data_IF_103192645070
#
_entry.id   IF_103192645070
#
_cell.length_a   1.000
_cell.length_b   1.000
_cell.length_c   1.000
_cell.angle_alpha   90.00
_cell.angle_beta   90.00
_cell.angle_gamma   90.00
#
_symmetry.space_group_name_H-M   'P 1'
#
loop_
_entity.id
_entity.type
_entity.pdbx_description
1 polymer ?
#
# COMPACT_ATOMS: atom_id res chain seq x y z
N UNK A 1 -23.65 32.96 7.27
CA UNK A 1 -23.64 32.57 8.73
C UNK A 1 -24.75 31.42 8.47
N UNK A 2 -24.05 30.13 8.65
CA UNK A 2 -24.78 28.70 8.85
C UNK A 2 -23.71 27.96 8.96
N UNK A 3 -23.79 27.48 9.73
CA UNK A 3 -22.61 26.28 10.20
C UNK A 3 -22.87 24.82 9.07
N UNK A 4 -22.04 24.05 8.46
CA UNK A 4 -21.92 23.39 8.52
C UNK A 4 -21.19 22.25 8.30
N UNK A 5 -20.58 21.76 9.85
CA UNK A 5 -20.10 20.77 9.98
C UNK A 5 -20.24 19.85 9.33
N UNK A 6 -19.77 19.21 8.32
CA UNK A 6 -19.82 17.60 7.22
C UNK A 6 -19.23 16.76 8.11
N UNK A 7 -20.29 15.85 9.50
CA UNK A 7 -19.99 14.74 10.30
C UNK A 7 -19.25 13.90 9.13
N UNK A 8 -18.00 13.34 10.24
CA UNK A 8 -17.60 12.01 9.70
C UNK A 8 -18.04 11.02 9.91
N UNK A 9 -18.89 10.63 10.20
CA UNK A 9 -19.54 9.42 11.34
C UNK A 9 -20.88 8.67 10.64
N UNK A 10 -20.99 9.08 9.06
CA UNK A 10 -21.56 8.17 8.23
C UNK A 10 -21.18 6.56 8.39
N UNK A 11 -20.04 6.27 9.08
CA UNK A 11 -19.95 4.91 8.62
C UNK A 11 -19.91 3.91 10.14
N UNK A 12 -20.97 4.51 10.92
CA UNK A 12 -21.14 4.01 12.50
C UNK A 12 -22.63 3.27 12.59
N UNK A 13 -23.40 3.53 11.81
CA UNK A 13 -24.87 2.51 11.59
C UNK A 13 -25.23 1.60 11.00
N UNK A 14 -24.26 0.72 11.28
CA UNK A 14 -24.57 -0.54 11.07
C UNK A 14 -24.23 -1.87 11.72
N UNK A 15 -24.12 -1.66 12.93
CA UNK A 15 -23.34 -2.93 13.72
C UNK A 15 -23.44 -2.34 15.17
N UNK A 16 -25.24 -2.37 15.56
CA UNK A 16 -25.71 -3.06 16.99
C UNK A 16 -26.16 -4.05 16.80
N UNK A 17 -25.30 -5.57 17.20
CA UNK A 17 -26.25 -6.58 17.85
C UNK A 17 -24.94 -7.57 17.45
N UNK A 18 -24.41 -7.56 18.76
CA UNK A 18 -24.48 -8.99 19.49
C UNK A 18 -22.90 -8.93 20.41
N UNK A 19 -23.39 -8.55 21.68
CA UNK A 19 -22.88 -8.51 22.99
C UNK A 19 -23.04 -10.20 23.95
N UNK A 20 -22.04 -10.32 24.15
CA UNK A 20 -22.25 -11.12 25.11
C UNK A 20 -21.47 -12.99 24.90
N UNK A 21 -20.13 -12.97 25.56
CA UNK A 21 -19.50 -13.86 26.31
C UNK A 21 -18.40 -13.52 26.61
N UNK A 22 -18.03 -13.54 27.83
CA UNK A 22 -16.49 -13.57 29.01
C UNK A 22 -16.12 -14.55 28.77
N UNK A 23 -14.65 -15.33 28.83
CA UNK A 23 -14.45 -16.33 30.17
C UNK A 23 -12.22 -15.63 29.58
N UNK A 24 -12.29 -15.54 30.71
CA UNK A 24 -11.10 -15.66 31.21
C UNK A 24 -10.11 -17.07 31.07
N UNK A 25 -8.85 -16.96 30.21
CA UNK A 25 -7.67 -17.79 30.44
C UNK A 25 -6.50 -17.28 31.05
N UNK A 26 -5.86 -16.81 31.87
CA UNK A 26 -4.65 -16.59 32.02
C UNK A 26 -3.72 -17.79 31.56
N UNK A 27 -2.54 -17.49 30.38
CA UNK A 27 -1.54 -18.22 30.18
C UNK A 27 -0.70 -16.40 30.32
N UNK A 28 0.70 -17.33 30.86
CA UNK A 28 2.31 -16.39 30.92
C UNK A 28 2.57 -16.35 29.86
N UNK A 29 2.48 -15.33 29.12
CA UNK A 29 3.13 -14.83 28.21
C UNK A 29 4.79 -14.42 27.92
N UNK A 30 5.48 -15.48 27.82
CA UNK A 30 7.24 -15.27 27.56
C UNK A 30 7.64 -14.47 26.23
N UNK A 31 8.28 -13.14 26.61
CA UNK A 31 8.34 -12.28 25.25
C UNK A 31 9.23 -12.60 24.50
N UNK A 32 8.88 -13.52 23.04
CA UNK A 32 9.59 -13.53 22.06
C UNK A 32 10.65 -12.57 21.40
N UNK A 33 11.86 -12.22 21.82
CA UNK A 33 12.10 -11.12 21.17
C UNK A 33 13.06 -12.02 19.33
N UNK A 34 12.63 -10.96 18.41
CA UNK A 34 12.97 -10.90 17.04
C UNK A 34 14.15 -11.36 16.98
N UNK A 35 14.75 -12.71 16.53
CA UNK A 35 15.47 -13.08 16.13
C UNK A 35 17.11 -12.07 15.66
N UNK A 36 16.54 -11.35 14.94
CA UNK A 36 17.21 -9.89 14.57
C UNK A 36 17.77 -9.16 15.79
N UNK A 37 16.86 -8.44 16.57
CA UNK A 37 17.19 -8.07 17.68
C UNK A 37 18.05 -8.76 18.96
N UNK A 38 18.13 -9.76 18.84
CA UNK A 38 18.94 -10.73 19.56
C UNK A 38 20.37 -10.86 19.12
N UNK A 39 20.67 -10.93 17.62
CA UNK A 39 21.83 -10.30 16.89
C UNK A 39 22.49 -9.45 17.23
N UNK A 40 22.21 -8.34 17.31
CA UNK A 40 22.38 -7.24 17.40
C UNK A 40 23.56 -6.91 19.22
N UNK A 41 22.46 -6.68 19.97
CA UNK A 41 22.96 -6.69 21.36
C UNK A 41 23.92 -7.46 22.24
N UNK A 42 24.32 -8.69 21.07
CA UNK A 42 25.67 -10.13 21.83
C UNK A 42 26.87 -9.19 21.18
N UNK A 43 26.96 -8.20 19.98
CA UNK A 43 28.10 -8.00 19.49
C UNK A 43 29.02 -7.46 20.06
N UNK A 44 28.09 -6.39 21.03
CA UNK A 44 29.52 -5.70 21.98
C UNK A 44 30.06 -5.97 22.64
N UNK A 45 29.66 -7.20 23.48
CA UNK A 45 30.50 -7.42 24.46
C UNK A 45 31.17 -9.05 24.46
N UNK A 46 31.30 -9.21 23.26
CA UNK A 46 32.24 -10.94 23.59
C UNK A 46 33.97 -10.31 23.16
N UNK A 47 34.69 -11.44 23.58
CA UNK A 47 36.13 -11.56 23.26
C UNK A 47 36.44 -12.46 21.94
N UNK A 48 37.50 -12.03 21.27
CA UNK A 48 37.57 -12.10 20.06
C UNK A 48 37.64 -13.78 19.47
N UNK A 49 38.20 -14.90 20.08
CA UNK A 49 37.73 -16.36 20.41
C UNK A 49 36.23 -16.87 19.69
N UNK A 50 35.52 -16.13 20.54
CA UNK A 50 33.80 -16.56 20.67
C UNK A 50 33.54 -16.08 19.18
N UNK A 51 33.45 -14.66 18.95
CA UNK A 51 33.31 -14.38 17.60
C UNK A 51 33.51 -15.22 16.84
N UNK A 52 34.54 -16.23 16.63
CA UNK A 52 34.65 -16.68 15.58
C UNK A 52 33.43 -18.26 15.27
N UNK A 53 33.59 -18.65 16.37
CA UNK A 53 32.58 -19.88 16.53
C UNK A 53 31.02 -19.28 16.62
N UNK A 54 30.92 -17.70 17.26
CA UNK A 54 29.29 -17.59 16.80
C UNK A 54 29.20 -16.84 15.34
N UNK A 55 30.13 -16.26 14.39
CA UNK A 55 29.75 -16.27 13.11
C UNK A 55 30.13 -16.92 12.19
N UNK A 56 30.26 -18.10 12.60
CA UNK A 56 30.10 -19.73 11.60
C UNK A 56 28.76 -20.38 12.33
N UNK A 57 28.04 -19.91 13.54
CA UNK A 57 26.67 -20.47 14.46
C UNK A 57 25.73 -19.68 13.44
N UNK A 58 26.08 -17.97 13.14
CA UNK A 58 25.26 -17.30 12.88
C UNK A 58 25.23 -17.67 11.27
N UNK A 59 26.47 -17.78 10.48
CA UNK A 59 26.25 -18.21 8.88
C UNK A 59 25.35 -19.71 8.72
N UNK A 60 25.70 -21.01 9.64
CA UNK A 60 24.78 -21.60 9.80
C UNK A 60 23.35 -21.79 10.16
N UNK A 61 22.89 -20.82 10.99
CA UNK A 61 21.06 -20.28 11.23
C UNK A 61 20.87 -19.38 9.79
N UNK A 62 21.46 -18.39 9.27
CA UNK A 62 21.36 -18.13 7.79
C UNK A 62 21.30 -18.44 7.02
N UNK A 63 21.89 -20.23 7.03
CA UNK A 63 22.15 -20.62 5.58
C UNK A 63 20.88 -21.79 6.04
N UNK A 64 20.34 -21.91 7.40
CA UNK A 64 19.57 -22.62 7.54
C UNK A 64 18.29 -22.20 7.43
N UNK A 65 17.62 -20.63 7.64
CA UNK A 65 16.15 -19.98 7.08
C UNK A 65 16.27 -19.67 5.77
N UNK A 66 17.62 -20.00 5.09
CA UNK A 66 17.74 -20.28 3.36
C UNK A 66 17.22 -21.07 3.25
N UNK A 67 17.29 -22.31 3.47
CA UNK A 67 17.17 -23.75 3.22
C UNK A 67 15.63 -24.18 3.28
N UNK A 68 14.99 -22.95 3.92
CA UNK A 68 13.15 -23.18 3.84
C UNK A 68 12.27 -22.47 3.20
N UNK A 69 12.96 -21.46 2.17
CA UNK A 69 12.45 -20.53 1.29
C UNK A 69 12.26 -21.66 0.03
N UNK A 70 11.18 -21.57 -0.53
CA UNK A 70 11.23 -22.49 -1.89
C UNK A 70 11.49 -21.51 -2.93
N UNK A 71 12.36 -22.24 -3.87
CA UNK A 71 12.87 -21.65 -5.16
C UNK A 71 12.02 -21.37 -5.70
N UNK A 72 12.00 -20.00 -5.54
CA UNK A 72 11.38 -18.61 -6.51
C UNK A 72 10.71 -17.52 -5.94
N UNK A 73 10.69 -17.69 -4.71
CA UNK A 73 9.91 -16.77 -3.49
C UNK A 73 10.56 -15.33 -4.00
N UNK A 74 9.88 -14.94 -4.31
CA UNK A 74 10.06 -13.25 -3.91
C UNK A 74 10.82 -12.08 -4.82
N UNK A 75 10.67 -13.01 -6.55
CA UNK A 75 10.75 -11.99 -7.30
C UNK A 75 9.88 -12.72 -8.21
N UNK A 76 8.73 -12.02 -8.82
CA UNK A 76 7.37 -12.24 -9.79
C UNK A 76 7.33 -11.45 -11.16
N UNK A 77 6.90 -11.94 -11.79
CA UNK A 77 6.79 -11.34 -13.50
C UNK A 77 6.01 -12.04 -14.00
N UNK A 78 5.10 -13.13 -13.12
CA UNK A 78 4.25 -13.96 -13.49
C UNK A 78 2.99 -13.01 -14.23
N UNK A 79 1.93 -13.75 -14.81
CA UNK A 79 -0.02 -13.16 -15.14
C UNK A 79 -0.21 -13.23 -13.73
N UNK A 80 -1.75 -13.18 -14.35
CA UNK A 80 -2.43 -12.99 -12.77
C UNK A 80 -2.81 -13.86 -12.08
N UNK A 81 -3.09 -15.66 -12.79
CA UNK A 81 -3.41 -16.57 -12.08
C UNK A 81 -2.36 -16.64 -11.46
N UNK A 82 -0.69 -16.22 -11.25
CA UNK A 82 0.42 -16.96 -10.45
C UNK A 82 0.47 -16.08 -9.01
N UNK A 83 0.04 -14.70 -9.22
CA UNK A 83 0.23 -13.92 -8.23
C UNK A 83 -1.05 -12.77 -8.02
N UNK A 84 -2.02 -13.64 -8.50
CA UNK A 84 -3.29 -12.59 -8.08
C UNK A 84 -5.25 -13.96 -8.02
N UNK A 85 -5.70 -13.41 -7.23
CA UNK A 85 -7.18 -13.80 -7.17
C UNK A 85 -8.00 -12.75 -6.87
N UNK A 86 -9.20 -13.05 -7.56
CA UNK A 86 -10.24 -11.99 -8.00
C UNK A 86 -11.24 -12.15 -6.47
N UNK A 87 -10.97 -11.32 -5.98
CA UNK A 87 -12.05 -11.01 -4.18
C UNK A 87 -13.38 -10.50 -4.71
N UNK A 88 -13.69 -9.89 -5.73
CA UNK A 88 -15.01 -9.45 -5.78
C UNK A 88 -15.26 -9.53 -6.74
N UNK A 89 -16.54 -8.82 -7.76
CA UNK A 89 -17.09 -8.91 -9.16
C UNK A 89 -16.96 -9.87 -10.11
N UNK A 90 -17.51 -11.09 -9.73
CA UNK A 90 -17.49 -12.17 -10.52
C UNK A 90 -18.63 -13.16 -9.80
N UNK A 91 -19.04 -12.68 -9.05
CA UNK A 91 -20.54 -13.88 -8.57
C UNK A 91 -21.24 -13.18 -8.27
N UNK A 92 -22.95 -13.91 -8.53
CA UNK A 92 -22.86 -14.12 -9.43
C UNK A 92 -23.20 -13.50 -11.01
N UNK A 93 -22.18 -12.74 -11.19
CA UNK A 93 -22.42 -11.62 -12.19
C UNK A 93 -22.03 -12.19 -13.56
N UNK A 94 -23.60 -11.77 -14.40
CA UNK A 94 -23.50 -11.89 -16.00
C UNK A 94 -22.81 -10.91 -16.35
N UNK A 95 -22.59 -9.53 -15.53
CA UNK A 95 -21.80 -8.14 -16.04
C UNK A 95 -20.28 -8.58 -16.78
N UNK A 96 -19.96 -9.82 -15.80
CA UNK A 96 -18.08 -9.33 -15.66
C UNK A 96 -17.28 -8.67 -15.07
N UNK A 97 -17.84 -8.05 -14.00
CA UNK A 97 -16.87 -7.34 -13.33
C UNK A 97 -15.45 -7.41 -13.64
N UNK A 98 -14.70 -8.22 -13.91
CA UNK A 98 -13.72 -8.41 -13.76
C UNK A 98 -13.61 -9.27 -14.83
N UNK A 99 -12.56 -9.37 -16.00
CA UNK A 99 -12.14 -9.98 -17.06
C UNK A 99 -10.72 -10.10 -17.49
N UNK A 100 -10.35 -11.08 -17.28
CA UNK A 100 -8.86 -11.82 -17.59
C UNK A 100 -8.12 -12.35 -18.74
N UNK A 101 -7.86 -11.66 -19.69
CA UNK A 101 -7.61 -11.76 -21.13
C UNK A 101 -6.28 -11.90 -21.15
N UNK A 102 -5.70 -11.85 -22.30
CA UNK A 102 -4.56 -12.57 -23.33
C UNK A 102 -3.83 -13.25 -22.36
N UNK A 103 -4.22 -14.85 -21.66
CA UNK A 103 -3.33 -15.48 -20.70
C UNK A 103 -2.87 -15.31 -19.53
N UNK A 104 -4.02 -13.76 -18.75
CA UNK A 104 -3.56 -13.45 -17.54
C UNK A 104 -2.92 -12.42 -17.74
N UNK A 105 -2.08 -11.69 -18.76
CA UNK A 105 -1.06 -10.30 -19.01
C UNK A 105 -1.92 -9.16 -19.11
N UNK A 106 -3.43 -8.91 -19.26
CA UNK A 106 -4.24 -8.08 -19.28
C UNK A 106 -5.39 -8.53 -17.74
N UNK A 107 -5.67 -7.47 -16.90
CA UNK A 107 -7.31 -7.80 -16.11
C UNK A 107 -7.57 -6.13 -16.85
N UNK A 108 -9.05 -6.47 -16.38
CA UNK A 108 -10.40 -5.21 -16.24
C UNK A 108 -11.03 -5.68 -15.63
N UNK A 109 -11.09 -4.47 -14.72
CA UNK A 109 -11.84 -4.26 -13.49
C UNK A 109 -12.92 -3.18 -14.05
N UNK A 110 -13.75 -3.69 -13.43
CA UNK A 110 -15.47 -2.52 -14.39
C UNK A 110 -16.04 -2.18 -12.83
N UNK A 111 -16.47 -0.78 -12.96
CA UNK A 111 -17.53 -0.38 -12.40
C UNK A 111 -19.11 -0.06 -12.98
N UNK A 112 -19.71 -0.32 -12.59
CA UNK A 112 -21.16 -0.17 -13.02
C UNK A 112 -21.85 0.31 -11.88
N UNK A 113 -23.13 0.61 -11.99
CA UNK A 113 -23.98 0.58 -11.09
C UNK A 113 -25.04 -0.07 -10.27
N UNK A 114 -24.39 -1.63 -10.50
CA UNK A 114 -24.87 -2.49 -9.32
C UNK A 114 -23.25 -2.62 -8.22
N UNK A 115 -22.21 -2.50 -8.76
CA UNK A 115 -21.02 -2.62 -7.99
C UNK A 115 -20.06 -2.29 -8.87
N UNK A 116 -18.52 -1.86 -7.95
CA UNK A 116 -17.38 -1.95 -8.38
C UNK A 116 -16.97 -3.47 -8.42
N UNK A 117 -15.25 -3.74 -8.93
CA UNK A 117 -14.63 -4.68 -8.13
C UNK A 117 -13.37 -5.09 -8.21
N UNK A 118 -12.20 -6.18 -8.01
CA UNK A 118 -11.17 -6.33 -7.59
C UNK A 118 -10.83 -7.63 -7.28
N UNK A 119 -9.45 -7.15 -7.14
CA UNK A 119 -8.57 -8.37 -7.16
C UNK A 119 -7.30 -7.79 -5.93
N UNK A 120 -7.05 -8.86 -5.30
CA UNK A 120 -5.88 -8.97 -4.43
C UNK A 120 -4.57 -9.85 -4.73
N UNK A 121 -3.76 -9.59 -4.04
CA UNK A 121 -2.13 -10.87 -4.29
C UNK A 121 -2.62 -11.78 -3.55
N UNK A 122 -2.10 -13.44 -3.86
CA UNK A 122 -2.18 -14.87 -3.38
C UNK A 122 -1.42 -14.81 -1.96
N UNK A 123 0.16 -13.74 -2.31
CA UNK A 123 0.75 -13.66 -1.41
C UNK A 123 0.84 -12.13 -0.41
N UNK A 124 1.64 -12.62 0.57
CA UNK A 124 0.94 -11.67 1.63
C UNK A 124 3.20 -10.94 1.90
N UNK A 125 3.09 -9.70 1.85
CA UNK A 125 4.52 -9.02 1.95
C UNK A 125 4.88 -8.46 2.88
N UNK A 126 6.08 -8.22 3.62
CA UNK A 126 6.81 -7.33 4.58
C UNK A 126 8.21 -6.90 3.84
N UNK A 127 7.66 -5.38 3.58
CA UNK A 127 8.76 -5.29 2.34
C UNK A 127 8.64 -5.57 1.12
N UNK A 128 9.08 -4.58 0.11
CA UNK A 128 9.31 -4.62 -1.64
C UNK A 128 9.22 -3.80 -2.06
N UNK A 129 9.55 -3.95 -3.57
CA UNK A 129 9.58 -2.59 -4.70
C UNK A 129 7.92 -3.59 -5.50
N UNK A 130 6.86 -2.77 -5.42
CA UNK A 130 5.53 -3.79 -6.13
C UNK A 130 5.46 -2.22 -7.13
N UNK A 131 5.23 -2.81 -8.59
CA UNK A 131 5.22 -2.14 -9.89
C UNK A 131 4.05 -2.69 -10.18
N UNK A 132 2.78 -1.45 -10.63
CA UNK A 132 1.44 -2.49 -11.39
C UNK A 132 1.15 -1.13 -12.92
N UNK A 133 1.00 -1.59 -13.84
CA UNK A 133 0.91 -1.14 -15.14
C UNK A 133 -0.52 -0.91 -15.52
N UNK A 134 -0.81 0.59 -15.00
CA UNK A 134 -2.32 0.64 -15.22
C UNK A 134 -2.89 1.40 -16.18
N UNK A 135 -3.87 1.60 -17.20
CA UNK A 135 -4.61 2.96 -18.00
C UNK A 135 -6.12 2.72 -17.25
N UNK A 136 -6.06 4.57 -16.88
CA UNK A 136 -7.28 4.36 -16.20
C UNK A 136 -8.65 4.89 -17.16
N UNK A 137 -9.95 4.83 -16.77
CA UNK A 137 -10.79 5.18 -17.38
C UNK A 137 -10.96 6.21 -18.10
N UNK A 138 -11.35 6.09 -19.24
CA UNK A 138 -11.40 7.49 -20.18
C UNK A 138 -12.65 7.92 -19.93
N UNK A 139 -12.55 8.96 -20.96
CA UNK A 139 -13.65 10.13 -21.01
C UNK A 139 -14.54 10.67 -19.57
N UNK A 140 -15.92 10.74 -19.44
CA UNK A 140 -16.53 10.80 -18.12
C UNK A 140 -16.51 10.13 -17.12
N UNK A 141 -15.76 10.10 -15.96
CA UNK A 141 -15.20 9.04 -15.05
C UNK A 141 -15.42 9.78 -13.69
N UNK A 142 -15.97 10.77 -13.48
CA UNK A 142 -16.56 11.92 -12.32
C UNK A 142 -17.05 10.60 -11.64
N UNK A 143 -16.37 10.38 -10.42
CA UNK A 143 -16.87 9.61 -8.63
C UNK A 143 -16.50 8.55 -8.80
N UNK A 144 -15.72 8.38 -9.50
CA UNK A 144 -14.92 6.55 -9.59
C UNK A 144 -14.13 7.02 -8.83
N UNK A 145 -13.16 5.84 -7.95
CA UNK A 145 -12.09 5.56 -7.68
C UNK A 145 -11.46 4.34 -8.31
N UNK A 146 -10.21 4.63 -9.05
CA UNK A 146 -9.34 3.44 -9.18
C UNK A 146 -8.41 3.49 -8.63
N UNK A 147 -7.68 1.79 -7.87
CA UNK A 147 -7.04 2.29 -6.84
C UNK A 147 -6.17 0.71 -6.92
N UNK A 148 -4.28 1.33 -6.59
CA UNK A 148 -3.35 0.42 -6.70
C UNK A 148 -2.86 0.40 -5.28
N UNK A 149 -2.43 -0.83 -4.53
CA UNK A 149 -2.61 -0.32 -2.85
C UNK A 149 -2.25 -1.47 -2.53
N UNK A 150 -1.41 -1.68 -0.95
CA UNK A 150 -1.08 -2.47 -0.42
C UNK A 150 -1.90 -2.47 1.10
N UNK A 151 -2.18 -3.74 2.18
CA UNK A 151 -3.04 -3.46 2.77
C UNK A 151 -2.75 -4.97 3.77
N UNK A 152 -2.70 -4.88 5.08
CA UNK A 152 -2.72 -5.54 6.23
C UNK A 152 -3.86 -6.30 6.11
N UNK A 153 -5.12 -5.94 6.12
CA UNK A 153 -6.38 -6.41 6.42
C UNK A 153 -7.30 -6.06 5.37
N UNK A 154 -8.46 -7.56 5.39
CA UNK A 154 -9.62 -7.14 3.93
C UNK A 154 -10.38 -5.62 4.59
N UNK A 155 -10.28 -4.94 3.68
CA UNK A 155 -10.74 -3.58 3.80
C UNK A 155 -12.64 -3.97 4.35
N UNK A 156 -12.82 -5.15 4.26
CA UNK A 156 -14.23 -5.15 4.49
C UNK A 156 -14.02 -5.39 6.04
N UNK A 157 -13.11 -5.86 6.91
CA UNK A 157 -12.36 -6.38 8.61
C UNK A 157 -12.90 -4.38 8.79
N UNK A 158 -13.64 -4.72 9.58
CA UNK A 158 -14.36 -3.45 10.83
C UNK A 158 -13.34 -3.95 11.90
N UNK A 159 -11.93 -2.93 12.47
CA UNK A 159 -11.32 -3.21 13.30
C UNK A 159 -9.82 -2.20 13.13
N UNK A 160 -9.71 -1.70 14.24
CA UNK A 160 -8.35 -0.42 14.67
C UNK A 160 -7.30 -1.27 14.27
N UNK A 161 -6.32 -0.66 13.50
CA UNK A 161 -4.83 -0.45 13.59
C UNK A 161 -4.38 -1.69 12.71
N UNK A 162 -4.88 -1.44 11.08
CA UNK A 162 -3.98 -1.81 9.79
C UNK A 162 -3.25 -0.70 9.33
N UNK A 163 -2.32 -1.41 8.31
CA UNK A 163 -1.00 -0.36 7.60
C UNK A 163 -2.04 -1.07 6.11
N UNK A 164 -1.40 0.36 5.39
CA UNK A 164 -1.71 0.80 4.31
C UNK A 164 -0.72 1.61 3.47
N UNK A 165 -1.03 1.40 2.21
CA UNK A 165 -0.17 2.04 1.39
C UNK A 165 -0.65 2.42 -0.25
N UNK A 166 -1.07 3.62 -0.48
CA UNK A 166 -2.40 3.58 -1.18
C UNK A 166 -2.21 4.62 -3.02
N UNK A 167 -2.30 4.37 -3.95
CA UNK A 167 -2.40 4.96 -5.04
C UNK A 167 -4.13 4.71 -4.79
N UNK A 168 -4.44 6.11 -5.26
CA UNK A 168 -6.06 6.22 -5.60
C UNK A 168 -5.85 7.08 -6.68
N UNK A 169 -6.71 7.07 -7.93
CA UNK A 169 -6.96 8.05 -9.05
C UNK A 169 -8.27 8.33 -8.83
N UNK A 170 -8.79 9.48 -8.70
CA UNK A 170 -10.06 9.74 -8.35
C UNK A 170 -10.18 10.18 -9.80
N UNK A 171 -11.22 9.89 -10.61
CA UNK A 171 -11.94 10.38 -11.79
C UNK A 171 -12.75 11.40 -12.06
N UNK A 172 -12.62 12.19 -12.90
CA UNK A 172 -13.06 14.03 -13.11
C UNK A 172 -14.06 13.83 -14.27
N UNK A 173 -14.88 14.66 -14.97
CA UNK A 173 -15.45 15.06 -15.85
C UNK A 173 -14.88 15.45 -17.41
N UNK A 174 -14.83 14.87 -18.55
CA UNK A 174 -14.31 14.85 -19.82
C UNK A 174 -13.59 15.87 -19.69
N UNK A 175 -12.49 16.17 -20.29
CA UNK A 175 -11.68 16.80 -20.35
C UNK A 175 -10.46 17.66 -19.27
N UNK A 176 -10.99 17.23 -18.14
CA UNK A 176 -10.44 17.62 -16.74
C UNK A 176 -9.56 16.79 -16.26
N UNK A 177 -8.41 16.93 -16.29
CA UNK A 177 -7.50 15.51 -15.83
C UNK A 177 -7.79 14.97 -14.54
N UNK A 178 -6.86 13.66 -14.53
CA UNK A 178 -7.08 12.85 -13.13
C UNK A 178 -6.57 13.43 -11.77
N UNK A 179 -6.81 13.23 -10.90
CA UNK A 179 -6.16 13.38 -9.35
C UNK A 179 -6.06 12.11 -9.10
N UNK A 180 -4.40 11.80 -9.16
CA UNK A 180 -3.69 10.85 -8.01
C UNK A 180 -3.57 11.48 -6.44
N UNK A 181 -3.94 10.27 -5.97
CA UNK A 181 -4.02 10.74 -3.81
C UNK A 181 -2.71 9.59 -3.85
N UNK A 182 -2.18 9.36 -3.38
CA UNK A 182 -1.26 8.93 -2.20
C UNK A 182 -1.90 9.33 -0.83
N UNK A 183 -1.88 7.73 -0.03
CA UNK A 183 -2.32 7.78 1.46
C UNK A 183 -1.28 6.85 2.34
N UNK A 184 -0.82 6.84 3.30
CA UNK A 184 -0.50 5.78 4.16
C UNK A 184 -1.07 6.04 5.61
N UNK A 185 -1.55 4.32 5.62
CA UNK A 185 -1.75 4.40 7.27
C UNK A 185 -0.88 3.22 8.02
N UNK A 186 -0.90 3.85 9.24
CA UNK A 186 0.13 3.24 9.96
C UNK A 186 0.05 2.74 11.80
N UNK A 187 -0.60 1.74 11.62
CA UNK A 187 -1.60 1.21 12.90
C UNK A 187 -3.02 1.77 13.10
N UNK A 188 -3.63 2.06 12.05
CA UNK A 188 -5.00 2.25 11.52
C UNK A 188 -4.96 4.02 11.50
N UNK A 189 -3.99 4.55 11.70
CA UNK A 189 -4.24 6.20 11.71
C UNK A 189 -3.48 5.97 10.12
N UNK A 190 -4.57 6.95 9.18
CA UNK A 190 -4.51 7.81 8.17
C UNK A 190 -4.42 9.42 8.34
N UNK A 191 -5.18 9.92 7.45
CA UNK A 191 -4.95 10.96 6.81
C UNK A 191 -3.71 11.67 6.81
N UNK A 192 -2.87 10.98 5.94
CA UNK A 192 -2.13 11.39 5.49
C UNK A 192 -1.77 12.25 3.51
N UNK A 193 -2.82 12.23 3.26
CA UNK A 193 -3.74 12.51 2.21
C UNK A 193 -2.12 13.56 1.44
N UNK A 194 -1.91 12.98 0.10
CA UNK A 194 -0.94 14.10 -0.87
C UNK A 194 -1.80 13.60 -2.08
N UNK A 195 -2.13 14.92 -2.90
CA UNK A 195 -2.87 14.71 -3.94
C UNK A 195 -1.79 15.35 -5.05
N UNK A 196 -1.90 15.24 -6.53
CA UNK A 196 -1.08 15.51 -7.28
C UNK A 196 -2.19 15.37 -9.15
N UNK A 197 -1.49 16.27 -9.94
CA UNK A 197 -2.36 15.78 -11.15
C UNK A 197 -1.03 15.29 -11.68
N UNK A 198 -1.07 14.62 -12.99
CA UNK A 198 -0.06 13.72 -13.56
C UNK A 198 0.29 14.42 -15.07
N UNK A 199 1.31 14.35 -15.36
CA UNK A 199 1.92 14.94 -16.80
C UNK A 199 1.41 14.51 -17.80
N UNK A 200 0.70 13.91 -17.83
CA UNK A 200 0.35 13.03 -19.01
C UNK A 200 -1.17 12.94 -19.01
N UNK A 201 -2.05 12.40 -19.71
CA UNK A 201 -3.57 11.84 -19.87
C UNK A 201 -3.48 9.98 -19.48
N UNK A 202 -3.73 9.61 -18.55
CA UNK A 202 -3.45 7.98 -18.12
C UNK A 202 -4.57 7.55 -18.19
N UNK A 203 -5.17 8.21 -19.22
CA UNK A 203 -6.69 7.26 -20.21
C UNK A 203 -5.71 6.58 -21.89
N UNK A 204 -5.05 7.57 -22.24
CA UNK A 204 -4.35 7.39 -23.27
C UNK A 204 -3.57 5.91 -23.78
N UNK A 205 -2.28 5.60 -22.61
CA UNK A 205 -1.81 4.28 -22.73
C UNK A 205 -1.78 4.01 -20.93
N UNK A 206 -1.05 2.95 -20.87
CA UNK A 206 -0.55 2.38 -19.89
C UNK A 206 0.95 3.13 -18.98
N UNK A 207 0.65 3.09 -18.15
CA UNK A 207 1.66 4.07 -17.32
C UNK A 207 1.80 2.93 -16.02
N UNK A 208 3.72 2.98 -15.49
CA UNK A 208 3.55 2.10 -14.37
C UNK A 208 3.57 2.77 -13.10
N UNK A 209 3.20 2.63 -11.95
CA UNK A 209 2.36 2.97 -11.13
C UNK A 209 3.54 1.92 -9.94
N UNK A 210 4.53 2.51 -8.74
CA UNK A 210 5.72 2.01 -8.12
C UNK A 210 5.89 2.38 -6.77
N UNK A 211 5.17 1.36 -5.66
CA UNK A 211 5.70 1.01 -4.49
C UNK A 211 6.73 0.57 -4.28
N UNK A 212 7.56 1.02 -3.58
CA UNK A 212 9.02 0.66 -2.98
C UNK A 212 8.59 1.35 -1.20
N UNK A 213 8.72 0.05 -0.76
CA UNK A 213 8.19 0.07 0.30
C UNK A 213 9.70 -0.99 1.50
N UNK A 214 10.31 -0.25 2.34
CA UNK A 214 11.28 -0.70 3.05
C UNK A 214 11.44 -0.18 4.15
N UNK A 215 12.12 -0.79 5.32
CA UNK A 215 12.63 -0.15 6.90
C UNK A 215 13.01 0.91 7.00
N UNK A 216 13.11 1.97 5.73
CA UNK A 216 14.08 3.31 5.87
C UNK A 216 13.26 4.25 5.07
N UNK A 217 11.56 4.14 4.18
CA UNK A 217 10.71 4.67 3.21
C UNK A 217 9.95 4.32 2.72
N UNK A 218 8.82 4.87 2.56
CA UNK A 218 7.83 4.16 1.30
C UNK A 218 8.09 5.33 0.09
N UNK A 219 8.44 4.96 -0.67
CA UNK A 219 8.95 5.94 -2.11
C UNK A 219 7.57 5.68 -2.89
N UNK A 220 6.53 6.30 -3.67
CA UNK A 220 5.44 6.09 -4.88
C UNK A 220 6.95 6.99 -5.75
N UNK A 221 6.26 6.28 -7.20
CA UNK A 221 7.16 6.28 -7.86
C UNK A 221 5.79 6.35 -9.35
N UNK A 222 5.87 7.26 -10.17
CA UNK A 222 5.22 7.03 -11.20
C UNK A 222 6.07 7.24 -12.39
N UNK A 223 5.51 6.21 -13.69
CA UNK A 223 6.92 5.71 -14.35
C UNK A 223 8.31 6.20 -14.16
N UNK A 224 8.74 5.80 -13.22
CA UNK A 224 10.30 5.80 -12.84
C UNK A 224 10.15 7.07 -11.50
N UNK A 225 9.56 8.13 -12.30
CA UNK A 225 9.82 9.83 -11.35
C UNK A 225 9.33 9.47 -9.87
N UNK A 226 9.60 9.91 -8.97
CA UNK A 226 8.99 10.17 -7.33
C UNK A 226 8.82 10.97 -7.50
N UNK A 227 7.00 10.69 -6.94
CA UNK A 227 5.84 11.59 -6.42
C UNK A 227 6.00 12.17 -4.98
N UNK A 228 6.34 10.87 -4.55
CA UNK A 228 5.94 10.84 -2.87
C UNK A 228 7.36 10.30 -2.32
N UNK A 229 8.14 10.65 -0.78
CA UNK A 229 8.84 9.96 0.17
C UNK A 229 7.65 10.42 1.18
N UNK A 230 7.71 8.69 1.88
CA UNK A 230 6.97 8.72 3.59
C UNK A 230 8.19 8.10 4.42
N UNK A 231 9.27 9.24 5.29
CA UNK A 231 10.22 8.23 5.75
C UNK A 231 9.71 7.54 6.93
N UNK A 232 10.99 6.80 7.12
CA UNK A 232 10.59 5.89 8.47
C UNK A 232 10.88 7.41 10.06
N UNK A 233 10.09 6.88 10.75
CA UNK A 233 10.62 8.59 12.02
C UNK A 233 9.81 7.79 12.75
N UNK A 234 10.29 6.32 13.45
CA UNK A 234 9.60 5.35 13.80
C UNK A 234 10.81 5.99 15.66
N UNK A 235 11.70 6.04 15.37
CA UNK A 235 12.81 6.72 15.91
C UNK A 235 12.52 7.95 17.05
N UNK A 236 11.57 8.75 16.38
CA UNK A 236 11.26 10.00 16.68
C UNK A 236 9.28 10.30 17.10
N UNK A 237 8.79 8.77 17.27
CA UNK A 237 7.76 8.84 17.46
C UNK A 237 6.64 8.41 16.53
N UNK A 238 6.64 8.63 15.50
CA UNK A 238 5.55 8.57 14.59
C UNK A 238 5.93 7.21 13.62
N UNK A 239 4.44 6.27 14.42
CA UNK A 239 4.92 5.18 13.51
C UNK A 239 4.84 4.74 12.08
N UNK A 240 5.40 3.28 12.03
CA UNK A 240 5.91 3.10 10.48
C UNK A 240 5.27 1.63 10.37
N UNK A 241 5.48 0.91 9.10
CA UNK A 241 5.12 0.49 8.89
C UNK A 241 6.24 -1.04 9.10
N UNK A 242 6.31 -1.74 9.72
CA UNK A 242 7.47 -2.33 9.94
C UNK A 242 7.32 -4.01 10.29
N UNK A 243 6.01 -4.51 11.16
CA UNK A 243 5.65 -5.14 11.51
C UNK A 243 4.37 -6.12 10.73
N UNK A 244 3.46 -5.44 10.35
CA UNK A 244 2.24 -6.38 9.39
C UNK A 244 2.58 -6.75 8.01
N UNK A 245 2.83 -8.32 7.89
CA UNK A 245 2.48 -8.15 6.19
C UNK A 245 1.07 -7.55 5.21
N UNK A 246 1.22 -7.22 3.84
CA UNK A 246 0.38 -6.94 3.34
C UNK A 246 0.07 -7.35 2.15
N UNK A 247 -1.10 -7.53 1.95
CA UNK A 247 -1.21 -8.26 0.20
C UNK A 247 -1.40 -6.86 -0.87
N UNK A 248 -1.18 -7.15 -1.93
CA UNK A 248 -1.59 -6.40 -3.03
C UNK A 248 -2.81 -6.16 -3.80
N UNK A 249 -3.43 -5.07 -3.44
CA UNK A 249 -4.81 -4.54 -4.25
C UNK A 249 -4.81 -4.11 -5.21
N UNK A 250 -5.81 -4.60 -6.42
CA UNK A 250 -6.10 -3.26 -6.96
C UNK A 250 -7.62 -3.20 -6.92
N UNK A 251 -8.72 -1.96 -7.13
CA UNK A 251 -10.28 -1.77 -7.22
C UNK A 251 -10.56 -0.62 -8.00
N UNK A 252 -11.66 -0.97 -9.01
CA UNK A 252 -12.51 0.15 -8.75
C UNK A 252 -13.96 0.57 -8.42
N UNK A 253 -14.06 1.16 -7.76
CA UNK A 253 -15.70 1.61 -6.92
C UNK A 253 -15.76 2.99 -7.16
N UNK A 254 -17.12 2.94 -6.10
CA UNK A 254 -18.41 4.26 -6.05
C UNK A 254 -17.83 4.90 -5.21
N UNK A 255 -16.58 6.15 -5.54
CA UNK A 255 -16.19 7.48 -4.84
C UNK A 255 -17.11 8.63 -4.63
N UNK A 256 -18.59 8.54 -5.39
CA UNK A 256 -19.12 9.82 -5.32
C UNK A 256 -19.63 10.48 -4.07
N UNK A 257 -19.48 10.09 -2.98
CA UNK A 257 -19.23 10.75 -2.28
C UNK A 257 -18.39 12.11 -1.68
N UNK A 258 -17.13 11.36 -1.92
CA UNK A 258 -15.57 12.44 -1.72
C UNK A 258 -14.48 12.64 -2.98
N UNK A 259 -14.81 12.09 -3.81
CA UNK A 259 -13.90 11.84 -4.79
C UNK A 259 -13.41 13.38 -5.93
N UNK A 260 -14.60 13.41 -6.91
CA UNK A 260 -14.95 14.35 -7.78
C UNK A 260 -15.13 15.57 -6.98
N UNK A 261 -14.07 16.51 -6.87
CA UNK A 261 -14.36 17.79 -6.66
C UNK A 261 -14.88 17.94 -5.00
N UNK A 262 -14.80 16.97 -4.43
CA UNK A 262 -15.05 16.90 -3.09
C UNK A 262 -16.38 16.29 -2.91
N UNK A 263 -16.93 15.48 -3.69
CA UNK A 263 -18.16 14.93 -3.74
C UNK A 263 -19.10 15.81 -4.20
N UNK A 264 -18.82 16.89 -4.89
CA UNK A 264 -19.66 17.69 -5.72
C UNK A 264 -20.05 17.37 -6.92
N UNK A 265 -19.48 16.95 -7.49
CA UNK A 265 -19.61 16.14 -9.11
C UNK A 265 -20.13 14.60 -9.13
N UNK A 266 -20.98 14.14 -9.04
CA UNK A 266 -21.82 13.13 -8.90
C UNK A 266 -21.06 12.43 -10.37
N UNK A 267 -21.16 10.83 -10.02
CA UNK A 267 -21.24 9.61 -10.88
C UNK A 267 -22.47 9.47 -11.92
N UNK A 268 -22.45 10.39 -13.37
CA UNK A 268 -22.84 10.17 -14.34
C UNK A 268 -23.34 8.55 -14.72
N UNK A 269 -24.16 7.88 -14.64
CA UNK A 269 -23.98 6.02 -14.55
C UNK A 269 -25.05 6.11 -16.20
N UNK A 270 -25.07 7.35 -16.65
CA UNK A 270 -25.53 7.15 -18.61
C UNK A 270 -23.87 6.47 -19.24
N UNK A 271 -22.70 6.98 -18.38
CA UNK A 271 -21.57 6.40 -19.11
C UNK A 271 -20.78 5.27 -18.44
N UNK A 272 -21.54 4.51 -17.70
CA UNK A 272 -21.47 3.32 -17.20
C UNK A 272 -21.54 2.32 -18.31
N UNK A 273 -20.51 1.48 -18.68
CA UNK A 273 -19.62 0.58 -17.56
C UNK A 273 -18.11 1.77 -17.87
N UNK A 274 -17.56 1.45 -16.56
CA UNK A 274 -16.55 2.51 -16.03
C UNK A 274 -15.37 1.05 -16.25
N UNK A 275 -14.00 1.53 -16.95
CA UNK A 275 -13.51 0.44 -17.20
C UNK A 275 -11.97 0.78 -17.07
N UNK A 276 -11.36 0.58 -15.99
CA UNK A 276 -9.82 0.40 -16.26
C UNK A 276 -9.01 -1.19 -16.13
N UNK A 277 -7.77 -0.70 -16.61
CA UNK A 277 -7.16 -1.96 -17.09
C UNK A 277 -5.75 -1.95 -16.30
N UNK A 278 -5.45 -3.13 -16.17
CA UNK A 278 -4.21 -3.31 -15.49
C UNK A 278 -3.25 -4.39 -16.09
N UNK A 279 -2.16 -3.90 -16.57
CA UNK A 279 -0.59 -4.55 -17.29
C UNK A 279 -0.11 -5.55 -17.04
N UNK A 280 0.95 -5.27 -16.97
CA UNK A 280 2.42 -5.68 -16.33
C UNK A 280 2.20 -5.88 -14.75
N UNK A 281 2.60 -6.89 -14.06
CA UNK A 281 2.52 -6.80 -12.67
C UNK A 281 4.19 -7.26 -12.16
N UNK A 282 4.90 -6.44 -12.13
CA UNK A 282 6.54 -6.67 -11.19
C UNK A 282 6.61 -6.45 -9.82
N UNK A 283 7.16 -7.33 -8.97
CA UNK A 283 7.81 -7.79 -7.38
C UNK A 283 8.44 -7.75 -7.54
N UNK A 284 9.77 -7.22 -6.33
CA UNK A 284 10.38 -8.00 -6.12
C UNK A 284 10.77 -7.60 -4.07
N UNK A 285 10.14 -8.67 -3.76
CA UNK A 285 9.19 -8.52 -2.21
C UNK A 285 9.58 -9.80 -1.21
N UNK A 286 10.46 -9.42 0.29
CA UNK A 286 9.98 -10.71 1.28
C UNK A 286 8.49 -11.30 1.38
N UNK A 287 8.06 -12.33 1.28
CA UNK A 287 7.01 -13.50 1.57
C UNK A 287 6.43 -13.71 2.47
N UNK A 288 5.60 -13.39 3.19
CA UNK A 288 5.39 -13.61 4.81
C UNK A 288 5.01 -15.72 4.34
N UNK A 289 6.08 -16.06 5.41
CA UNK A 289 5.94 -17.55 5.17
C UNK A 289 4.61 -18.23 5.93
N UNK A 290 3.63 -17.19 6.97
CA UNK A 290 2.68 -17.71 7.55
C UNK A 290 1.23 -17.92 6.77
N UNK A 291 1.81 -17.82 5.61
CA UNK A 291 0.05 -17.79 4.52
C UNK A 291 -0.73 -16.74 4.64
N UNK A 292 -2.00 -17.10 4.62
CA UNK A 292 -3.25 -16.40 4.69
C UNK A 292 -3.07 -15.60 6.02
N UNK A 293 -2.20 -14.39 6.08
CA UNK A 293 -2.00 -13.28 7.38
C UNK A 293 -3.61 -12.55 7.49
N UNK A 294 -4.84 -13.41 8.21
CA UNK A 294 -5.20 -12.64 8.53
C UNK A 294 -5.86 -12.65 10.03
N UNK A 295 -4.62 -12.75 10.70
CA UNK A 295 -4.16 -12.70 11.91
C UNK A 295 -3.50 -11.88 12.75
N UNK A 296 -4.03 -11.21 13.53
CA UNK A 296 -3.85 -10.39 14.64
C UNK A 296 -2.01 -10.66 15.07
N UNK A 297 -1.70 -11.41 14.76
CA UNK A 297 -0.10 -11.40 14.56
C UNK A 297 0.86 -10.57 14.41
N UNK A 298 0.99 -9.59 15.07
CA UNK A 298 2.29 -8.00 14.77
C UNK A 298 3.30 -8.47 14.37
N UNK A 299 3.67 -9.73 14.03
CA UNK A 299 4.91 -10.10 13.03
C UNK A 299 4.82 -11.35 13.02
N UNK A 300 5.09 -11.53 11.62
CA UNK A 300 5.22 -12.69 11.15
C UNK A 300 6.39 -13.35 11.40
N UNK A 301 6.28 -14.81 11.53
CA UNK A 301 7.64 -15.13 12.38
C UNK A 301 8.93 -15.74 11.26
N UNK A 302 8.83 -15.88 10.20
CA UNK A 302 9.61 -15.72 9.14
C UNK A 302 9.04 -15.29 7.54
N UNK A 303 10.52 -15.09 7.09
CA UNK A 303 9.67 -14.27 5.60
C UNK A 303 10.84 -14.86 4.49
N UNK A 304 10.44 -15.01 3.60
CA UNK A 304 11.44 -15.40 2.67
C UNK A 304 11.33 -14.08 1.56
N UNK A 305 13.00 -13.37 1.55
CA UNK A 305 13.36 -12.54 0.68
C UNK A 305 13.89 -13.04 -0.40
N UNK A 306 14.02 -12.44 -1.94
CA UNK A 306 14.55 -12.53 -3.03
C UNK A 306 16.06 -12.25 -2.78
N UNK A 307 16.75 -13.21 -3.75
CA UNK A 307 18.62 -12.68 -3.82
C UNK A 307 19.03 -10.87 -3.87
N UNK A 308 18.00 -10.68 -4.67
CA UNK A 308 18.48 -9.35 -4.77
C UNK A 308 17.39 -8.30 -4.03
N UNK A 309 16.97 -8.64 -2.87
CA UNK A 309 16.22 -7.85 -1.78
C UNK A 309 17.72 -6.72 -1.25
N UNK A 310 18.79 -7.09 -1.28
CA UNK A 310 19.83 -5.80 -0.91
C UNK A 310 19.48 -4.52 -2.15
N UNK A 311 19.25 -4.76 -2.74
CA UNK A 311 18.89 -3.98 -4.00
C UNK A 311 17.94 -2.85 -3.66
N UNK A 312 17.07 -3.02 -2.85
CA UNK A 312 15.58 -2.21 -2.19
C UNK A 312 15.40 -2.19 -1.06
N UNK A 313 16.17 -3.32 -0.05
CA UNK A 313 16.17 -2.88 1.00
C UNK A 313 16.94 -1.57 1.72
N UNK A 314 17.47 -1.57 1.03
CA UNK A 314 18.67 0.12 1.72
C UNK A 314 17.95 1.22 0.76
N UNK A 315 17.25 1.15 -0.36
CA UNK A 315 16.95 2.37 -0.89
C UNK A 315 16.38 3.56 -0.72
N UNK A 316 16.95 4.61 -0.59
CA UNK A 316 16.42 5.92 -0.76
C UNK A 316 16.78 6.61 -1.75
N UNK A 317 16.20 7.63 -1.48
CA UNK A 317 16.19 8.88 -2.90
C UNK A 317 17.58 9.38 -2.78
N UNK A 318 18.31 9.40 -4.12
CA UNK A 318 19.66 10.11 -4.20
C UNK A 318 19.30 11.25 -4.75
N UNK A 319 20.49 12.09 -4.68
CA UNK A 319 20.60 13.38 -5.39
C UNK A 319 19.39 13.56 -6.56
N UNK A 320 19.43 12.80 -7.59
CA UNK A 320 18.28 13.05 -8.72
C UNK A 320 17.13 12.86 -8.50
N UNK A 321 16.74 11.74 -7.62
CA UNK A 321 15.72 11.69 -6.82
C UNK A 321 14.81 12.20 -6.46
N UNK A 322 15.67 13.33 -5.64
CA UNK A 322 15.21 14.29 -5.12
C UNK A 322 14.95 15.89 -5.83
N UNK A 323 15.63 15.71 -6.47
CA UNK A 323 15.02 16.66 -7.47
C UNK A 323 14.17 16.45 -8.33
N UNK A 324 13.80 15.11 -8.94
CA UNK A 324 13.00 14.74 -9.31
C UNK A 324 11.75 14.95 -8.89
N UNK A 325 11.89 14.53 -7.49
CA UNK A 325 10.51 14.94 -6.46
C UNK A 325 10.23 16.00 -6.31
N UNK A 326 11.21 17.04 -6.18
CA UNK A 326 11.00 18.03 -6.18
C UNK A 326 10.06 18.87 -7.42
N UNK A 327 10.69 18.53 -8.75
CA UNK A 327 10.00 19.16 -9.82
C UNK A 327 8.46 18.60 -9.47
N UNK A 328 8.77 17.67 -9.52
CA UNK A 328 6.80 16.58 -9.46
C UNK A 328 5.99 17.50 -8.65
N UNK A 329 6.58 17.36 -7.46
CA UNK A 329 5.52 18.37 -6.03
C UNK A 329 5.61 20.05 -6.78
N UNK A 330 6.74 20.66 -7.18
CA UNK A 330 6.51 22.48 -7.79
C UNK A 330 5.67 22.34 -8.68
N UNK A 331 5.64 21.11 -9.95
CA UNK A 331 4.50 21.44 -11.03
C UNK A 331 3.21 20.67 -10.80
N UNK A 332 2.60 19.58 -10.41
CA UNK A 332 1.97 19.33 -9.66
C UNK A 332 0.78 18.85 -9.27
N UNK A 333 2.02 18.96 -7.67
CA UNK A 333 0.93 18.99 -6.34
C UNK A 333 0.11 19.83 -5.97
N UNK A 334 -0.86 19.44 -5.74
CA UNK A 334 -2.43 20.66 -5.38
C UNK A 334 -2.86 20.32 -4.05
N UNK A 335 -2.47 19.14 -3.19
CA UNK A 335 -2.70 19.23 -1.58
C UNK A 335 -1.46 18.63 -1.34
N UNK A 336 -1.16 18.96 -0.16
CA UNK A 336 -0.23 18.04 0.90
C UNK A 336 -1.00 18.22 2.38
N UNK A 337 -0.97 17.26 2.70
CA UNK A 337 -2.13 16.74 4.48
C UNK A 337 -0.95 17.92 4.91
N UNK A 338 0.54 17.99 5.17
CA UNK A 338 1.05 18.58 6.11
C UNK A 338 0.67 20.44 6.06
N UNK A 339 0.24 20.81 4.85
CA UNK A 339 -0.02 22.15 4.54
C UNK A 339 -1.80 22.46 4.99
N UNK A 340 -2.42 21.32 5.25
CA UNK A 340 -3.95 21.63 5.42
C UNK A 340 -4.11 22.24 6.30
N UNK A 341 -5.09 23.46 6.52
CA UNK A 341 -5.51 24.35 7.77
C UNK A 341 -6.28 23.92 8.56
N UNK A 342 -7.19 22.72 7.88
CA UNK A 342 -8.19 21.84 8.46
C UNK A 342 -7.32 20.81 9.17
N UNK A 343 -6.39 20.57 9.25
CA UNK A 343 -5.52 19.42 10.29
C UNK A 343 -5.18 19.89 11.16
N UNK A 344 -6.13 19.63 12.59
CA UNK A 344 -6.08 20.81 13.55
C UNK A 344 -4.65 20.21 14.39
N UNK A 345 -4.11 18.99 14.41
CA UNK A 345 -2.76 17.97 14.80
C UNK A 345 -2.03 18.12 13.49
N UNK A 346 -1.16 19.36 13.37
CA UNK A 346 -0.20 18.99 12.40
C UNK A 346 0.72 17.39 12.73
N UNK A 347 0.78 16.65 11.50
CA UNK A 347 1.59 15.48 12.50
C UNK A 347 2.95 15.94 12.28
N UNK A 348 3.57 14.94 13.13
CA UNK A 348 5.13 15.05 13.55
C UNK A 348 6.08 14.97 12.52
N UNK A 349 5.63 14.09 11.54
CA UNK A 349 6.84 13.64 10.00
C UNK A 349 6.37 15.19 9.30
N UNK A 350 5.57 15.64 9.46
CA UNK A 350 5.77 16.72 8.53
C UNK A 350 6.74 18.19 8.74
N UNK A 351 7.17 18.24 10.17
CA UNK A 351 8.38 19.31 10.78
C UNK A 351 9.37 18.34 10.49
N UNK A 352 9.33 17.04 10.47
CA UNK A 352 10.85 16.26 9.92
C UNK A 352 11.20 16.66 9.03
N UNK A 353 10.22 15.78 7.74
CA UNK A 353 10.52 16.52 6.40
C UNK A 353 10.92 17.54 5.73
N UNK A 354 10.44 18.56 6.75
CA UNK A 354 11.03 19.99 5.95
C UNK A 354 12.45 20.16 6.34
N UNK A 355 13.02 20.03 7.49
CA UNK A 355 14.41 19.88 8.18
C UNK A 355 14.73 19.01 7.35
N UNK A 356 14.93 17.83 6.94
CA UNK A 356 15.34 17.06 6.30
C UNK A 356 15.66 17.38 4.88
N UNK A 357 14.82 18.73 4.14
CA UNK A 357 14.69 18.88 2.85
C UNK A 357 15.38 20.26 2.51
N UNK A 358 15.92 20.88 4.54
CA UNK A 358 16.64 22.14 4.14
C UNK A 358 18.13 22.28 4.18
N UNK A 359 18.85 21.00 4.50
CA UNK A 359 20.37 20.12 4.53
C UNK A 359 20.89 20.00 2.70
#
# INVERSE_FOLDING_TARGET
>A
MRDSSVDMHGWRAQLDGLNTIKRAHNARTVPTRSCYNIALERVENMSRPLLVVMAAAAIVVVACCFAACPVGAGASAGGFYENFEVKWGTDPDPDRRVEIVDGGRLVTLTLNNVSGSGFQSRDAFLFGEFTMEMKLVPGDSAGTVTTFYLTSKDPTAVGDGHDEIDFEFLGNVSGEPYLMQTNVFAQGVGGREQRSYLWFDPTEDFHNYTILWNPLNIIFSVDGVPVRVFRNQEANGVPYLTRRAMKVHATIWDGDTWATRGGRVKIDWAHAPFVASYGTYASSACVSAAGDGDGDEDVPSAFCCPGDAASWMARRLGPDGERALAWARDKYMVMDYCDDPWNLGRPAECDMDRLASAV
#
